data_IF_263772798815
#
_entry.id   IF_263772798815
#
_cell.length_a   1.000
_cell.length_b   1.000
_cell.length_c   1.000
_cell.angle_alpha   90.00
_cell.angle_beta   90.00
_cell.angle_gamma   90.00
#
_symmetry.space_group_name_H-M   'P 1'
#
loop_
_entity.id
_entity.type
_entity.pdbx_description
1 polymer ?
#
# COMPACT_ATOMS: atom_id res chain seq x y z
N UNK A 1 -16.86 -15.56 27.81
CA UNK A 1 -15.97 -14.21 27.26
C UNK A 1 -14.65 -14.46 28.26
N UNK A 2 -13.47 -14.48 28.42
CA UNK A 2 -12.26 -14.76 28.98
C UNK A 2 -11.41 -13.58 28.98
N UNK A 3 -11.23 -12.80 30.13
CA UNK A 3 -10.11 -11.97 30.26
C UNK A 3 -8.82 -12.77 30.48
N UNK A 4 -7.81 -12.70 29.80
CA UNK A 4 -6.40 -13.22 29.93
C UNK A 4 -5.84 -12.86 30.69
N UNK A 5 -5.97 -13.34 32.12
CA UNK A 5 -5.03 -12.52 33.53
C UNK A 5 -4.69 -14.06 33.95
N UNK A 6 -4.35 -15.02 34.08
CA UNK A 6 -3.54 -16.43 34.51
C UNK A 6 -3.15 -16.92 33.58
N UNK A 7 -2.09 -17.92 34.23
CA UNK A 7 -2.03 -18.71 33.47
C UNK A 7 -2.79 -20.34 32.57
N UNK A 8 -3.82 -20.42 33.63
CA UNK A 8 -4.75 -21.19 33.28
C UNK A 8 -5.75 -20.29 31.82
N UNK A 9 -5.71 -19.02 32.09
CA UNK A 9 -6.42 -18.74 31.42
C UNK A 9 -5.67 -18.66 29.11
N UNK A 10 -4.10 -18.58 29.90
CA UNK A 10 -3.41 -18.60 28.90
C UNK A 10 -3.20 -19.74 27.88
N UNK A 11 -3.48 -20.80 28.97
CA UNK A 11 -3.59 -22.30 27.89
C UNK A 11 -5.03 -22.11 27.43
N UNK A 12 -6.27 -22.30 27.94
CA UNK A 12 -7.06 -22.67 27.43
C UNK A 12 -7.55 -21.46 26.31
N UNK A 13 -6.86 -20.22 26.45
CA UNK A 13 -6.97 -19.53 24.77
C UNK A 13 -6.01 -20.23 24.10
N UNK A 14 -4.71 -20.75 24.31
CA UNK A 14 -3.49 -20.83 23.03
C UNK A 14 -4.70 -22.37 22.36
N UNK A 15 -4.76 -23.50 23.15
CA UNK A 15 -5.73 -24.30 22.58
C UNK A 15 -6.88 -24.29 21.81
N UNK A 16 -7.41 -23.15 22.60
CA UNK A 16 -8.93 -22.60 21.44
C UNK A 16 -7.95 -22.33 20.40
N UNK A 17 -7.01 -21.08 20.47
CA UNK A 17 -6.77 -20.15 19.53
C UNK A 17 -5.83 -20.95 17.91
N UNK A 18 -4.94 -22.06 18.11
CA UNK A 18 -4.07 -22.89 17.61
C UNK A 18 -5.23 -24.19 17.02
N UNK A 19 -6.41 -24.42 17.50
CA UNK A 19 -6.87 -25.07 16.93
C UNK A 19 -8.45 -25.02 15.64
N UNK A 20 -8.33 -23.40 15.40
CA UNK A 20 -9.58 -23.04 14.41
C UNK A 20 -8.89 -22.09 14.36
N UNK A 21 -10.16 -20.88 13.35
CA UNK A 21 -9.98 -19.80 12.80
C UNK A 21 -10.86 -18.95 13.58
N UNK A 22 -10.12 -17.56 13.81
CA UNK A 22 -10.94 -16.61 14.33
C UNK A 22 -10.68 -15.44 13.92
N UNK A 23 -11.30 -14.20 14.47
CA UNK A 23 -11.34 -12.98 13.92
C UNK A 23 -10.39 -12.25 15.30
N UNK A 24 -9.66 -11.53 15.41
CA UNK A 24 -8.43 -10.66 15.86
C UNK A 24 -8.64 -9.41 15.75
N UNK A 25 -8.93 -8.41 16.53
CA UNK A 25 -9.31 -6.66 16.82
C UNK A 25 -7.94 -6.51 17.77
N UNK A 26 -6.96 -5.68 17.38
CA UNK A 26 -6.14 -5.35 17.96
C UNK A 26 -6.91 -3.85 17.91
N UNK A 27 -6.69 -3.53 19.55
CA UNK A 27 -6.94 -2.09 20.06
C UNK A 27 -5.51 -1.07 20.17
N UNK A 28 -5.07 -0.39 19.53
CA UNK A 28 -3.87 0.79 19.95
C UNK A 28 -4.52 1.90 21.19
N UNK A 29 -3.30 2.18 21.70
CA UNK A 29 -3.63 3.13 22.57
C UNK A 29 -3.91 4.37 22.60
N UNK A 30 -3.20 5.14 21.50
CA UNK A 30 -3.60 5.96 20.65
C UNK A 30 -3.93 5.97 19.18
N UNK A 31 -5.09 6.46 19.05
CA UNK A 31 -5.78 6.21 17.72
C UNK A 31 -4.87 7.00 16.49
N UNK A 32 -4.50 8.30 17.03
CA UNK A 32 -3.83 9.48 16.34
C UNK A 32 -2.47 9.12 15.78
N UNK A 33 -2.10 8.24 16.62
CA UNK A 33 -0.65 7.76 16.28
C UNK A 33 -0.49 6.51 15.27
N UNK A 34 0.64 6.74 14.31
CA UNK A 34 1.30 5.84 13.01
C UNK A 34 1.59 4.44 14.01
N UNK A 35 0.46 3.50 14.13
CA UNK A 35 1.02 1.44 14.56
C UNK A 35 2.48 1.86 14.84
N UNK A 36 3.38 2.40 14.27
CA UNK A 36 4.76 2.16 14.59
C UNK A 36 5.29 2.93 15.43
N UNK A 37 4.21 3.94 16.27
CA UNK A 37 4.84 4.93 17.35
C UNK A 37 4.19 4.78 18.20
N UNK A 38 3.06 3.91 18.10
CA UNK A 38 2.01 3.01 19.28
C UNK A 38 2.39 2.28 19.97
N UNK A 39 1.81 1.69 21.09
CA UNK A 39 1.60 0.32 21.68
C UNK A 39 0.61 0.15 21.79
N UNK A 40 -0.04 -1.24 21.26
CA UNK A 40 -0.93 -2.25 22.05
C UNK A 40 -1.45 -2.18 23.17
N UNK A 41 -2.90 -1.98 23.32
CA UNK A 41 -3.37 -1.75 25.01
C UNK A 41 -4.15 -2.94 25.14
N UNK A 42 -5.09 -3.79 24.18
CA UNK A 42 -5.41 -5.05 24.01
C UNK A 42 -5.98 -5.75 22.83
N UNK A 43 -5.97 -7.08 22.51
CA UNK A 43 -6.26 -7.71 21.73
C UNK A 43 -7.72 -8.69 21.93
N UNK A 44 -8.76 -8.00 20.95
CA UNK A 44 -9.82 -8.79 21.27
C UNK A 44 -9.95 -10.20 20.19
N UNK A 45 -10.15 -11.23 20.71
CA UNK A 45 -10.51 -12.62 19.78
C UNK A 45 -11.59 -13.05 19.61
N UNK A 46 -12.29 -13.06 18.71
CA UNK A 46 -13.46 -14.16 18.05
C UNK A 46 -12.88 -15.44 17.99
N UNK A 47 -13.35 -16.65 18.60
CA UNK A 47 -13.38 -17.74 17.61
C UNK A 47 -14.57 -18.22 16.91
N UNK A 48 -13.96 -18.69 15.89
CA UNK A 48 -15.23 -19.14 15.07
C UNK A 48 -16.77 -20.01 15.79
N UNK A 49 -16.27 -20.66 16.86
CA UNK A 49 -17.28 -21.61 17.60
C UNK A 49 -18.24 -19.87 18.35
N UNK A 50 -17.77 -18.58 18.28
CA UNK A 50 -18.24 -17.47 18.97
C UNK A 50 -17.29 -17.48 20.51
N UNK A 51 -16.66 -18.85 21.11
CA UNK A 51 -16.09 -18.05 22.20
C UNK A 51 -14.84 -16.82 22.16
N UNK A 52 -15.01 -16.33 23.30
CA UNK A 52 -14.38 -14.67 23.06
C UNK A 52 -13.21 -14.55 24.51
N UNK A 53 -12.34 -14.02 23.74
CA UNK A 53 -11.01 -13.54 24.82
C UNK A 53 -10.42 -12.18 24.32
N UNK A 54 -9.97 -11.56 25.26
CA UNK A 54 -9.36 -10.65 25.77
C UNK A 54 -8.39 -10.67 26.30
N UNK A 55 -7.05 -10.28 25.57
CA UNK A 55 -5.87 -10.26 25.84
C UNK A 55 -5.21 -8.68 26.34
N UNK A 56 -4.94 -7.92 27.36
CA UNK A 56 -4.92 -6.82 27.97
C UNK A 56 -3.19 -6.81 27.81
N UNK A 57 -2.39 -5.79 27.45
CA UNK A 57 -0.90 -5.16 27.13
C UNK A 57 -0.30 -4.52 28.06
N UNK A 58 -0.53 -3.39 27.25
CA UNK A 58 -0.16 -2.16 28.23
C UNK A 58 -1.76 -1.89 29.05
N UNK A 59 -2.22 -2.35 29.97
CA UNK A 59 -3.36 -2.22 30.62
C UNK A 59 -3.50 -2.46 32.58
N UNK A 60 -3.91 -2.09 33.06
CA UNK A 60 -3.65 -2.28 34.22
C UNK A 60 -4.45 -3.71 34.51
N UNK A 61 -4.91 -4.50 33.85
CA UNK A 61 -5.62 -5.92 33.82
C UNK A 61 -4.62 -6.83 33.03
N UNK A 62 -3.36 -6.49 32.21
CA UNK A 62 -1.87 -6.90 31.92
C UNK A 62 -1.71 -8.11 32.71
N UNK A 63 -1.62 -9.19 32.48
CA UNK A 63 -1.17 -10.37 32.85
C UNK A 63 0.43 -10.41 32.81
N UNK A 64 1.15 -9.95 33.95
CA UNK A 64 2.79 -9.85 34.44
C UNK A 64 3.38 -10.86 34.03
N UNK A 65 4.49 -11.05 33.05
CA UNK A 65 5.18 -11.97 32.71
C UNK A 65 5.23 -13.07 31.93
N UNK A 66 3.92 -13.04 31.27
CA UNK A 66 4.07 -13.93 30.56
C UNK A 66 3.69 -13.17 28.66
N UNK A 67 4.02 -13.80 27.60
CA UNK A 67 4.38 -13.31 26.54
C UNK A 67 3.43 -14.21 25.71
N UNK A 68 2.35 -13.97 25.18
CA UNK A 68 1.24 -14.86 24.56
C UNK A 68 1.94 -14.79 23.05
N UNK A 69 1.76 -15.88 22.47
CA UNK A 69 2.39 -15.67 20.64
C UNK A 69 1.03 -16.03 20.29
N UNK A 70 0.91 -14.98 19.59
CA UNK A 70 -0.36 -15.41 18.93
C UNK A 70 0.13 -16.09 17.27
N UNK A 71 1.11 -16.49 17.14
CA UNK A 71 1.52 -17.00 15.73
C UNK A 71 0.74 -18.24 15.60
N UNK A 72 0.29 -18.13 14.83
CA UNK A 72 -0.63 -20.15 14.31
C UNK A 72 -0.65 -19.82 12.93
N UNK A 73 -1.38 -21.59 12.68
CA UNK A 73 -1.19 -21.89 11.55
C UNK A 73 -2.37 -21.60 10.74
N UNK A 74 -3.39 -21.46 11.67
CA UNK A 74 -5.23 -21.09 11.91
C UNK A 74 -5.06 -19.97 10.98
N UNK A 75 -6.51 -19.78 10.18
CA UNK A 75 -6.86 -18.33 8.93
C UNK A 75 -7.16 -17.29 10.12
N UNK A 76 -6.32 -15.56 10.55
CA UNK A 76 -6.90 -15.06 11.30
C UNK A 76 -7.37 -13.80 10.31
N UNK A 77 -8.84 -13.78 11.03
CA UNK A 77 -9.06 -12.34 9.89
C UNK A 77 -9.29 -11.05 10.67
N UNK A 78 -9.27 -10.14 9.68
CA UNK A 78 -8.87 -8.66 10.85
C UNK A 78 -9.52 -7.74 10.08
N UNK A 79 -10.07 -6.41 10.00
CA UNK A 79 -10.13 -5.58 9.85
C UNK A 79 -9.34 -4.40 9.00
N UNK A 80 -8.16 -4.53 9.67
CA UNK A 80 -7.10 -3.88 8.91
C UNK A 80 -5.79 -4.65 9.43
N UNK A 81 -5.38 -5.88 7.92
CA UNK A 81 -3.77 -6.37 8.34
C UNK A 81 -2.49 -5.56 8.35
N UNK A 82 -2.62 -4.21 7.67
CA UNK A 82 -1.51 -3.24 7.83
C UNK A 82 -1.60 -3.06 9.71
N UNK A 83 -2.52 -2.56 9.65
CA UNK A 83 -2.52 -2.13 11.33
C UNK A 83 -2.17 -3.37 12.61
N UNK A 84 -2.71 -4.62 12.08
CA UNK A 84 -2.02 -5.96 12.92
C UNK A 84 -0.75 -6.16 13.05
N UNK A 85 -0.47 -6.30 11.43
CA UNK A 85 0.66 -6.45 10.94
C UNK A 85 1.53 -5.83 11.69
N UNK A 86 1.27 -4.70 11.87
CA UNK A 86 2.62 -3.71 12.22
C UNK A 86 3.05 -3.45 13.94
N UNK A 87 1.43 -4.07 14.47
CA UNK A 87 2.15 -4.69 16.22
C UNK A 87 2.38 -6.14 16.52
N UNK A 88 1.51 -6.51 15.55
CA UNK A 88 1.79 -8.04 16.53
C UNK A 88 2.16 -9.22 15.43
N UNK A 89 3.02 -10.51 15.30
CA UNK A 89 3.04 -11.19 14.32
C UNK A 89 2.11 -12.31 14.75
N UNK A 90 1.32 -12.88 13.68
CA UNK A 90 0.00 -13.59 13.46
C UNK A 90 0.08 -15.04 12.51
N UNK A 91 1.08 -14.85 12.23
CA UNK A 91 0.89 -15.73 11.28
C UNK A 91 -0.04 -15.81 9.65
N UNK A 92 -1.06 -16.49 9.15
CA UNK A 92 -1.72 -16.63 8.43
C UNK A 92 -2.79 -15.70 8.58
N UNK A 93 -2.84 -14.40 8.16
CA UNK A 93 -4.17 -13.53 8.32
C UNK A 93 -4.42 -12.73 6.81
N UNK A 94 -6.28 -12.50 7.14
CA UNK A 94 -6.68 -12.36 6.00
C UNK A 94 -7.53 -10.74 6.41
N UNK A 95 -7.51 -9.87 5.68
CA UNK A 95 -7.78 -8.50 5.53
C UNK A 95 -9.28 -8.26 4.85
N UNK A 96 -10.06 -8.29 6.09
CA UNK A 96 -11.72 -8.54 5.69
C UNK A 96 -12.68 -7.23 5.00
N UNK A 97 -11.92 -6.35 5.23
CA UNK A 97 -12.16 -4.94 4.59
C UNK A 97 -11.53 -5.10 2.89
N UNK A 98 -10.71 -5.75 2.43
CA UNK A 98 -9.79 -6.05 1.86
C UNK A 98 -10.55 -6.94 0.89
N UNK A 99 -11.30 -8.08 0.84
CA UNK A 99 -12.51 -8.81 1.02
C UNK A 99 -13.40 -8.45 0.43
N UNK A 100 -13.97 -7.21 0.77
CA UNK A 100 -15.15 -6.48 0.44
C UNK A 100 -14.74 -5.93 -0.66
N UNK A 101 -13.77 -5.01 -0.54
CA UNK A 101 -13.75 -4.43 -1.50
C UNK A 101 -13.12 -4.38 -2.89
N UNK A 102 -12.28 -5.83 -2.44
CA UNK A 102 -12.24 -6.43 -4.26
C UNK A 102 -13.84 -7.12 -4.52
N UNK A 103 -14.80 -7.00 -3.70
CA UNK A 103 -16.15 -7.51 -4.24
C UNK A 103 -16.89 -6.74 -4.73
N UNK A 104 -16.87 -5.40 -3.58
CA UNK A 104 -17.64 -4.35 -3.94
C UNK A 104 -17.29 -2.99 -4.78
N UNK A 105 -15.69 -2.88 -4.89
CA UNK A 105 -15.31 -1.81 -5.12
C UNK A 105 -15.47 -0.82 -4.42
N UNK A 106 -15.68 -0.90 -3.03
CA UNK A 106 -16.01 0.53 -1.61
C UNK A 106 -15.59 -0.64 -0.45
N UNK A 107 -14.48 0.03 0.37
CA UNK A 107 -14.33 -0.33 1.99
C UNK A 107 -15.27 -0.52 2.82
N UNK A 108 -15.19 -1.57 3.26
CA UNK A 108 -16.29 -2.02 4.42
C UNK A 108 -16.48 -0.70 5.47
N UNK A 109 -17.92 -0.43 5.29
CA UNK A 109 -18.05 1.07 6.44
C UNK A 109 -18.38 0.51 7.25
N UNK A 110 -17.76 0.62 8.53
CA UNK A 110 -17.86 1.07 10.41
C UNK A 110 -18.47 1.74 10.51
N UNK A 111 -18.62 2.84 9.90
CA UNK A 111 -18.69 4.10 10.93
C UNK A 111 -20.53 3.94 11.58
N UNK A 112 -21.51 3.05 11.22
CA UNK A 112 -22.19 2.72 11.83
C UNK A 112 -22.09 2.08 12.74
N UNK A 113 -20.96 1.05 13.04
CA UNK A 113 -20.45 0.79 14.43
C UNK A 113 -20.64 1.65 15.63
N UNK A 114 -21.49 1.88 16.26
CA UNK A 114 -21.82 2.71 17.49
C UNK A 114 -20.30 2.35 18.28
N UNK A 115 -19.50 3.30 17.81
CA UNK A 115 -17.99 4.11 18.91
C UNK A 115 -17.92 4.84 19.54
N UNK A 116 -19.04 5.79 19.89
CA UNK A 116 -19.25 7.03 20.90
C UNK A 116 -18.55 6.61 21.84
N UNK A 117 -18.61 5.68 22.71
CA UNK A 117 -18.15 4.92 23.69
C UNK A 117 -16.89 5.05 24.11
N UNK A 118 -16.17 4.30 22.73
CA UNK A 118 -15.05 3.94 22.54
C UNK A 118 -14.16 5.31 21.73
N UNK A 119 -14.97 6.21 21.06
CA UNK A 119 -14.22 7.14 20.76
C UNK A 119 -14.43 8.07 22.01
N UNK A 120 -15.10 8.27 22.86
CA UNK A 120 -15.24 9.29 24.01
C UNK A 120 -13.86 9.04 24.48
N UNK A 121 -13.94 7.64 24.88
CA UNK A 121 -12.99 7.25 25.92
C UNK A 121 -11.31 7.56 25.55
N UNK A 122 -11.41 7.04 24.43
CA UNK A 122 -10.27 7.22 23.64
C UNK A 122 -9.34 8.77 23.39
N UNK A 123 -10.56 9.85 23.09
CA UNK A 123 -10.47 10.87 23.42
C UNK A 123 -10.31 11.85 24.64
N UNK A 124 -10.84 11.18 24.94
CA UNK A 124 -10.82 11.38 27.59
C UNK A 124 -9.18 11.16 27.43
N UNK A 125 -8.81 9.77 27.16
CA UNK A 125 -7.44 9.01 27.57
C UNK A 125 -6.45 10.48 26.60
N UNK A 126 -6.33 10.93 25.60
CA UNK A 126 -6.00 11.52 24.57
C UNK A 126 -5.79 13.19 25.17
N UNK A 127 -6.68 13.52 25.34
CA UNK A 127 -6.96 15.58 26.09
C UNK A 127 -6.66 15.77 27.03
N UNK A 128 -6.08 14.52 28.59
CA UNK A 128 -5.67 14.36 29.63
C UNK A 128 -4.29 14.28 29.92
N UNK A 129 -4.00 13.94 28.15
CA UNK A 129 -2.05 13.57 28.37
C UNK A 129 -1.87 12.65 29.61
N UNK A 130 -2.94 11.57 29.96
CA UNK A 130 -2.49 10.84 31.15
C UNK A 130 -2.35 9.59 30.66
N UNK A 131 -1.25 9.24 30.30
CA UNK A 131 -0.70 7.67 29.26
C UNK A 131 -0.92 7.13 31.02
N UNK A 132 -1.28 7.32 31.68
CA UNK A 132 -1.00 6.00 33.43
C UNK A 132 -2.85 6.24 33.23
N UNK A 133 -3.96 6.22 32.32
CA UNK A 133 -5.08 6.36 32.95
C UNK A 133 -5.48 5.30 31.59
N UNK A 134 -5.39 3.91 31.16
CA UNK A 134 -5.96 2.85 30.81
C UNK A 134 -7.64 2.89 30.74
N UNK A 135 -8.04 2.64 29.69
CA UNK A 135 -9.59 2.80 29.19
C UNK A 135 -9.67 0.93 30.01
N UNK A 136 -10.88 0.55 31.07
CA UNK A 136 -10.76 -0.26 31.72
C UNK A 136 -11.28 -1.61 30.22
N UNK A 137 -10.49 -2.54 29.94
CA UNK A 137 -10.81 -3.92 29.01
C UNK A 137 -12.23 -3.83 28.56
N UNK A 138 -13.43 -3.45 29.56
CA UNK A 138 -14.90 -4.12 29.17
C UNK A 138 -15.35 -3.05 28.27
N UNK A 139 -14.83 -1.68 28.44
CA UNK A 139 -14.97 -0.54 27.74
C UNK A 139 -14.90 -0.84 26.24
N UNK A 140 -14.18 -1.29 25.91
CA UNK A 140 -13.85 -2.00 24.15
C UNK A 140 -14.57 -3.07 24.18
N UNK A 141 -15.71 -3.91 24.63
CA UNK A 141 -16.35 -5.32 24.81
C UNK A 141 -16.90 -4.68 23.63
N UNK A 142 -18.21 -3.69 23.90
CA UNK A 142 -19.17 -3.20 22.27
C UNK A 142 -18.66 -3.35 21.56
N UNK A 143 -17.68 -2.24 21.17
CA UNK A 143 -17.30 -2.00 19.72
C UNK A 143 -16.68 -3.15 19.63
N UNK A 144 -15.75 -4.10 19.85
CA UNK A 144 -15.78 -5.10 19.31
C UNK A 144 -16.39 -6.27 18.93
N UNK A 145 -17.19 -6.74 19.58
CA UNK A 145 -18.44 -7.22 19.52
C UNK A 145 -19.05 -7.18 18.13
N UNK A 146 -19.35 -5.88 17.94
CA UNK A 146 -19.91 -5.21 16.88
C UNK A 146 -19.64 -5.38 15.65
N UNK A 147 -17.85 -4.98 15.67
CA UNK A 147 -17.13 -5.09 14.73
C UNK A 147 -16.59 -6.34 14.23
N UNK A 148 -16.35 -7.28 15.16
CA UNK A 148 -16.44 -9.03 14.77
C UNK A 148 -17.50 -9.55 14.42
N UNK A 149 -18.84 -9.03 15.20
CA UNK A 149 -20.05 -9.76 13.39
C UNK A 149 -20.22 -8.94 12.34
N UNK A 150 -19.97 -7.74 12.49
CA UNK A 150 -19.83 -7.36 11.39
C UNK A 150 -19.19 -7.94 10.36
N UNK A 151 -17.57 -8.43 10.36
CA UNK A 151 -16.69 -9.13 9.97
C UNK A 151 -17.17 -10.20 9.56
N UNK A 152 -17.23 -11.40 10.22
CA UNK A 152 -18.09 -12.60 10.39
C UNK A 152 -18.81 -12.76 8.99
N UNK A 153 -20.01 -11.64 9.21
CA UNK A 153 -20.84 -11.56 7.96
C UNK A 153 -20.37 -11.31 6.25
N UNK A 154 -19.47 -10.38 7.01
CA UNK A 154 -18.45 -9.95 5.66
C UNK A 154 -18.06 -11.20 4.92
N UNK A 155 -16.96 -11.74 6.12
CA UNK A 155 -16.19 -13.64 5.31
C UNK A 155 -17.20 -14.28 4.55
N UNK A 156 -18.33 -14.35 5.40
CA UNK A 156 -19.23 -15.35 4.43
C UNK A 156 -20.02 -14.96 3.04
N UNK A 157 -19.80 -13.44 3.03
CA UNK A 157 -20.36 -13.10 1.95
C UNK A 157 -19.28 -13.04 0.30
N UNK A 158 -18.22 -12.86 1.04
CA UNK A 158 -17.03 -12.21 -0.08
C UNK A 158 -15.92 -13.21 0.32
N UNK A 159 -15.29 -14.15 0.82
CA UNK A 159 -14.10 -15.00 0.57
C UNK A 159 -14.59 -15.44 -0.77
N UNK A 160 -12.88 -15.69 -1.55
CA UNK A 160 -12.79 -16.15 -2.57
C UNK A 160 -11.30 -16.04 -2.60
N UNK A 161 -10.64 -16.69 -3.67
CA UNK A 161 -9.03 -17.19 -3.79
C UNK A 161 -8.18 -15.87 -4.45
N UNK A 162 -8.81 -15.90 -5.39
CA UNK A 162 -8.30 -14.62 -6.33
C UNK A 162 -8.25 -13.15 -5.51
N UNK A 163 -9.25 -12.78 -4.77
CA UNK A 163 -8.93 -12.13 -3.57
C UNK A 163 -7.70 -12.06 -2.33
N UNK A 164 -7.95 -13.64 -1.67
CA UNK A 164 -7.12 -13.66 -0.70
C UNK A 164 -5.34 -13.70 -1.32
N UNK A 165 -4.80 -13.73 -2.77
CA UNK A 165 -3.95 -13.36 -2.99
C UNK A 165 -3.54 -12.47 -3.53
N UNK A 166 -4.69 -11.42 -3.32
CA UNK A 166 -4.18 -9.39 -4.00
C UNK A 166 -3.98 -9.62 -2.59
N UNK A 167 -4.94 -9.99 -1.34
CA UNK A 167 -4.60 -9.48 -0.19
C UNK A 167 -3.05 -9.75 0.36
N UNK A 168 -2.50 -10.84 0.25
CA UNK A 168 -1.01 -12.02 0.31
C UNK A 168 -0.31 -10.66 0.08
N UNK A 169 -0.50 -10.06 -1.09
CA UNK A 169 0.80 -9.53 -1.70
C UNK A 169 0.71 -7.27 -1.67
N UNK A 170 -0.29 -6.95 -1.97
CA UNK A 170 -0.73 -5.89 -1.43
C UNK A 170 -0.41 -5.30 -0.12
N UNK A 171 -1.05 -5.70 0.23
CA UNK A 171 -1.15 -5.07 1.98
C UNK A 171 0.05 -5.55 2.51
N UNK A 172 0.71 -6.76 2.36
CA UNK A 172 2.09 -7.12 3.25
C UNK A 172 3.33 -6.50 2.54
N UNK A 173 2.94 -5.79 1.66
CA UNK A 173 4.23 -4.77 0.63
C UNK A 173 4.33 -3.76 1.09
N UNK A 174 2.86 -3.23 0.83
CA UNK A 174 2.72 -1.32 1.73
C UNK A 174 2.95 -1.69 2.87
N UNK A 175 2.52 -3.08 3.72
CA UNK A 175 2.98 -2.60 5.30
C UNK A 175 4.51 -2.30 5.28
N UNK A 176 5.30 -3.33 5.09
CA UNK A 176 6.42 -3.47 4.76
C UNK A 176 7.17 -1.91 4.75
N UNK A 177 7.01 -1.20 3.76
CA UNK A 177 7.24 0.29 3.31
C UNK A 177 6.88 1.41 4.69
N UNK A 178 6.12 1.36 5.26
CA UNK A 178 4.93 1.73 5.91
C UNK A 178 6.55 1.40 7.31
N UNK A 179 6.67 0.32 7.54
CA UNK A 179 6.92 0.01 8.59
C UNK A 179 8.68 0.97 8.71
N UNK A 180 9.31 0.80 7.71
CA UNK A 180 10.55 1.36 7.70
C UNK A 180 10.94 2.68 7.74
N UNK A 181 9.64 3.45 8.05
CA UNK A 181 9.53 5.11 7.54
C UNK A 181 10.56 6.25 7.29
N UNK A 182 10.54 6.93 6.78
CA UNK A 182 11.24 7.89 6.88
C UNK A 182 11.87 9.28 7.08
N UNK A 183 13.19 8.98 7.46
CA UNK A 183 14.30 9.77 8.53
C UNK A 183 14.17 11.37 7.80
N UNK A 184 13.87 12.05 8.70
CA UNK A 184 13.87 13.46 8.53
C UNK A 184 14.78 14.19 10.06
N UNK A 185 14.83 15.25 9.59
CA UNK A 185 15.85 16.61 10.46
C UNK A 185 15.50 16.54 11.73
N UNK A 186 14.04 16.19 11.91
CA UNK A 186 13.24 16.34 12.93
C UNK A 186 13.42 14.67 13.76
N UNK A 187 13.40 13.72 13.41
CA UNK A 187 12.70 12.43 13.52
C UNK A 187 12.54 12.14 12.61
N UNK A 188 12.01 10.13 12.85
CA UNK A 188 11.24 9.46 11.73
C UNK A 188 9.83 9.67 11.63
N UNK A 189 9.41 9.61 10.54
CA UNK A 189 8.08 9.61 10.17
C UNK A 189 7.60 8.81 9.64
N UNK A 190 6.14 8.24 9.65
CA UNK A 190 5.86 7.13 8.53
C UNK A 190 4.55 7.42 7.81
N UNK A 191 5.10 6.45 6.45
CA UNK A 191 3.73 6.95 5.50
C UNK A 191 2.36 5.86 6.11
N UNK A 192 1.43 6.34 5.44
CA UNK A 192 0.37 4.91 5.33
C UNK A 192 -0.08 5.04 3.69
N UNK A 193 -0.29 3.88 3.67
CA UNK A 193 -1.10 3.50 2.38
C UNK A 193 -2.32 3.47 2.40
N UNK A 194 -3.66 3.95 1.75
CA UNK A 194 -4.90 3.55 1.78
C UNK A 194 -4.87 3.01 0.33
N UNK A 195 -5.56 2.27 0.46
CA UNK A 195 -5.49 1.50 -1.61
C UNK A 195 -7.00 1.24 -1.93
N UNK A 196 -7.75 1.66 -0.95
CA UNK A 196 -9.16 1.93 -1.00
C UNK A 196 -9.89 3.39 -1.87
N UNK A 197 -9.15 3.61 -3.26
CA UNK A 197 -9.80 3.93 -4.09
C UNK A 197 -10.59 3.95 -5.28
N UNK A 198 -10.86 4.33 -6.41
CA UNK A 198 -11.64 3.47 -7.35
C UNK A 198 -10.83 2.72 -8.03
N UNK A 199 -10.01 2.81 -8.07
CA UNK A 199 -8.69 2.17 -8.79
C UNK A 199 -8.03 1.39 -8.27
N UNK A 200 -7.63 1.38 -6.49
CA UNK A 200 -6.62 0.60 -6.17
C UNK A 200 -5.39 1.22 -6.19
N UNK A 201 -4.98 2.67 -6.74
CA UNK A 201 -3.73 3.11 -6.56
C UNK A 201 -3.30 3.75 -5.59
N UNK A 202 -2.51 3.20 -4.88
CA UNK A 202 -2.36 3.99 -3.31
C UNK A 202 -1.97 5.11 -3.20
N UNK A 203 -2.75 6.16 -2.34
CA UNK A 203 -2.87 7.38 -1.61
C UNK A 203 -1.93 7.02 -0.65
N UNK A 204 -0.45 7.76 -0.14
CA UNK A 204 -0.10 7.49 0.66
C UNK A 204 0.33 8.94 1.77
N UNK A 205 -0.82 9.30 2.83
CA UNK A 205 -0.41 10.21 3.66
C UNK A 205 -0.73 10.06 5.18
N UNK A 206 -0.14 10.47 6.06
CA UNK A 206 -0.08 10.70 7.59
C UNK A 206 0.65 11.81 8.36
N UNK A 207 0.21 12.04 9.13
CA UNK A 207 1.35 12.97 10.05
C UNK A 207 1.00 14.26 9.69
N UNK A 208 -0.23 14.73 8.71
CA UNK A 208 -0.10 16.30 7.44
C UNK A 208 0.58 16.05 6.58
N UNK A 209 1.37 14.90 6.18
CA UNK A 209 2.13 14.56 5.31
C UNK A 209 1.96 13.78 4.31
N UNK A 210 1.51 14.55 2.93
CA UNK A 210 1.13 14.16 2.03
C UNK A 210 2.37 13.56 1.01
N UNK A 211 2.81 12.13 0.90
CA UNK A 211 3.51 11.63 0.79
C UNK A 211 3.52 11.33 -0.87
N UNK A 212 2.51 10.83 -1.37
CA UNK A 212 2.41 10.94 -2.69
C UNK A 212 2.42 12.37 -3.65
N UNK A 213 2.53 13.28 -2.89
CA UNK A 213 3.03 14.73 -3.52
C UNK A 213 3.27 15.61 -2.96
N UNK A 214 4.62 14.65 -2.61
CA UNK A 214 5.55 15.85 -2.26
C UNK A 214 6.45 16.37 -3.16
N UNK A 215 6.11 18.23 -3.68
CA UNK A 215 7.11 18.78 -4.32
C UNK A 215 8.44 18.73 -4.88
N UNK A 216 8.99 18.39 -5.94
CA UNK A 216 10.56 18.63 -6.11
C UNK A 216 10.90 19.85 -6.39
N UNK A 217 9.89 21.03 -6.07
CA UNK A 217 10.76 22.07 -6.63
C UNK A 217 10.36 23.43 -5.20
N UNK A 218 9.45 23.30 -4.20
CA UNK A 218 9.04 23.88 -3.01
C UNK A 218 10.17 23.28 -1.88
N UNK A 219 11.22 22.72 -2.14
CA UNK A 219 11.88 22.58 -0.85
C UNK A 219 11.35 21.13 0.48
N UNK A 220 10.14 20.87 -0.03
CA UNK A 220 9.59 20.13 0.64
C UNK A 220 9.68 18.57 1.07
N UNK A 221 11.34 18.51 0.41
CA UNK A 221 12.03 17.20 0.22
C UNK A 221 13.06 16.96 0.76
N UNK A 222 13.43 18.18 1.03
CA UNK A 222 14.97 18.45 2.16
C UNK A 222 14.83 18.07 3.32
N UNK A 223 13.86 17.75 3.87
CA UNK A 223 13.79 17.41 5.54
C UNK A 223 14.44 15.86 5.36
N UNK A 224 13.86 15.10 4.56
CA UNK A 224 14.01 13.79 4.34
C UNK A 224 15.67 13.23 4.16
N UNK A 225 16.21 13.01 4.79
CA UNK A 225 17.14 12.04 5.12
C UNK A 225 18.02 10.88 5.27
N UNK A 226 18.98 10.39 4.63
CA UNK A 226 19.05 9.16 5.49
C UNK A 226 19.15 9.01 6.66
N UNK A 227 18.78 7.92 7.07
CA UNK A 227 19.08 7.44 8.63
C UNK A 227 20.34 7.04 9.02
N UNK A 228 21.33 6.28 7.86
CA UNK A 228 22.76 6.03 8.16
C UNK A 228 23.76 7.08 8.13
N UNK A 229 24.77 7.20 8.95
CA UNK A 229 25.62 8.29 8.57
C UNK A 229 26.50 8.66 7.56
N UNK A 230 26.49 7.64 6.77
CA UNK A 230 27.46 6.99 5.66
C UNK A 230 26.42 6.80 4.49
N UNK A 231 25.23 7.24 4.59
CA UNK A 231 23.79 6.58 3.81
C UNK A 231 24.13 7.46 3.19
N UNK A 232 23.25 7.46 1.94
CA UNK A 232 22.32 8.59 0.97
C UNK A 232 20.79 8.23 1.04
N UNK A 233 20.21 8.93 0.35
CA UNK A 233 19.01 8.85 -0.35
C UNK A 233 18.68 8.11 -1.83
N UNK A 234 18.56 7.09 -1.76
CA UNK A 234 18.50 6.36 -3.57
C UNK A 234 17.13 6.21 -4.16
N UNK A 235 16.63 7.34 -5.12
CA UNK A 235 15.51 7.21 -5.97
C UNK A 235 15.43 6.20 -7.42
N UNK A 236 14.76 4.97 -7.84
CA UNK A 236 14.37 4.37 -8.27
C UNK A 236 13.30 4.77 -9.33
N UNK A 237 13.15 5.33 -10.72
CA UNK A 237 12.07 5.67 -11.23
C UNK A 237 11.87 5.08 -12.77
N UNK A 238 11.28 4.30 -12.89
CA UNK A 238 10.51 4.07 -14.09
C UNK A 238 10.66 5.00 -15.59
N UNK A 239 11.52 4.68 -16.55
CA UNK A 239 11.25 5.48 -17.60
C UNK A 239 10.45 5.39 -18.38
N UNK A 240 9.72 6.96 -18.72
CA UNK A 240 8.59 6.82 -19.14
C UNK A 240 7.07 5.99 -19.08
N UNK A 241 7.12 5.91 -17.58
CA UNK A 241 6.22 4.52 -17.28
C UNK A 241 4.97 4.23 -17.59
N UNK A 242 4.39 5.12 -17.70
CA UNK A 242 2.71 5.10 -18.46
C UNK A 242 3.12 4.96 -19.90
N UNK A 243 3.21 5.59 -20.82
CA UNK A 243 4.35 5.53 -22.22
C UNK A 243 4.11 4.29 -22.64
N UNK A 244 5.19 3.48 -21.92
CA UNK A 244 5.71 2.09 -21.91
C UNK A 244 4.82 0.66 -21.45
N UNK A 245 4.16 1.16 -20.56
CA UNK A 245 3.16 0.38 -20.06
C UNK A 245 1.76 0.09 -21.43
N UNK A 246 1.49 1.25 -21.65
CA UNK A 246 0.32 1.21 -22.48
C UNK A 246 0.80 0.58 -23.95
N UNK A 247 2.41 1.32 -24.65
CA UNK A 247 3.07 0.30 -25.55
C UNK A 247 2.67 -1.06 -25.53
N UNK A 248 3.69 -1.81 -24.33
CA UNK A 248 3.42 -3.40 -24.12
C UNK A 248 1.88 -3.35 -24.25
N UNK A 249 0.41 -3.31 -23.57
CA UNK A 249 -0.44 -3.42 -23.62
C UNK A 249 -0.97 -3.43 -24.97
N UNK A 250 -0.61 -2.44 -26.14
CA UNK A 250 -1.45 -2.52 -27.42
C UNK A 250 -0.34 -2.62 -28.13
N UNK A 251 0.70 -3.41 -28.32
CA UNK A 251 1.85 -3.99 -28.85
C UNK A 251 2.12 -2.84 -29.75
N UNK A 252 3.19 -2.13 -28.81
CA UNK A 252 3.76 -1.24 -29.79
C UNK A 252 5.49 -0.82 -29.16
N UNK A 253 5.99 -0.94 -30.23
CA UNK A 253 7.94 -1.21 -29.93
C UNK A 253 8.73 0.35 -30.04
N UNK A 254 8.64 1.08 -28.55
CA UNK A 254 9.47 2.08 -28.84
C UNK A 254 10.86 1.58 -29.41
N UNK A 255 11.60 2.65 -30.28
CA UNK A 255 13.13 2.26 -30.64
C UNK A 255 13.78 2.92 -29.23
N UNK A 256 15.08 1.59 -29.30
CA UNK A 256 16.24 1.99 -28.58
C UNK A 256 16.22 3.39 -27.63
N UNK A 257 16.34 3.84 -27.02
CA UNK A 257 16.36 4.71 -26.17
C UNK A 257 15.36 6.09 -25.44
N UNK A 258 15.48 6.93 -25.00
CA UNK A 258 14.46 7.33 -24.78
C UNK A 258 13.27 7.85 -25.02
N UNK A 259 12.31 7.50 -24.73
CA UNK A 259 10.39 7.87 -24.96
C UNK A 259 10.58 9.15 -25.73
N UNK A 260 10.91 9.89 -24.66
CA UNK A 260 10.53 11.53 -24.89
C UNK A 260 11.75 11.89 -25.87
N UNK A 261 12.86 11.36 -26.21
CA UNK A 261 13.93 11.90 -27.14
C UNK A 261 13.12 11.55 -28.72
N UNK A 262 12.88 10.32 -28.82
CA UNK A 262 12.25 10.04 -29.47
C UNK A 262 10.71 10.53 -30.22
N UNK A 263 9.83 10.47 -28.95
CA UNK A 263 8.50 11.88 -29.33
C UNK A 263 9.16 13.39 -29.54
N UNK A 264 10.46 13.79 -29.29
CA UNK A 264 10.76 15.29 -29.72
C UNK A 264 11.21 15.18 -31.07
N UNK A 265 11.73 14.10 -31.53
CA UNK A 265 11.56 14.01 -32.91
C UNK A 265 10.29 13.74 -33.90
N UNK A 266 9.52 13.30 -33.49
CA UNK A 266 7.93 13.25 -34.18
C UNK A 266 7.62 14.56 -33.99
N UNK A 267 7.48 15.25 -32.98
CA UNK A 267 6.64 16.67 -33.35
C UNK A 267 7.46 17.64 -33.20
N UNK A 268 8.79 17.75 -33.51
CA UNK A 268 9.74 18.92 -33.95
C UNK A 268 10.24 19.85 -32.53
N UNK A 269 9.94 19.67 -31.26
CA UNK A 269 9.96 20.24 -30.11
C UNK A 269 11.35 19.57 -29.29
N UNK A 270 11.17 20.14 -28.43
CA UNK A 270 12.28 20.25 -27.59
C UNK A 270 12.01 19.02 -26.78
N UNK A 271 13.15 18.30 -25.92
CA UNK A 271 12.85 16.97 -24.94
C UNK A 271 11.77 17.65 -23.59
N UNK A 272 11.65 18.60 -22.93
CA UNK A 272 10.68 18.79 -21.70
C UNK A 272 9.04 19.03 -22.47
N UNK A 273 9.17 19.81 -23.79
CA UNK A 273 8.07 20.06 -24.53
C UNK A 273 7.41 18.73 -24.85
N UNK A 274 8.14 17.81 -25.46
CA UNK A 274 7.35 16.43 -26.27
C UNK A 274 7.17 15.65 -24.94
N UNK A 275 7.64 15.83 -23.79
CA UNK A 275 7.25 14.94 -22.69
C UNK A 275 5.90 15.89 -22.03
N UNK A 276 5.88 17.06 -21.95
CA UNK A 276 4.40 17.54 -21.52
C UNK A 276 3.42 17.31 -22.19
N UNK A 277 3.79 17.32 -23.49
CA UNK A 277 3.08 17.12 -24.66
C UNK A 277 2.37 15.68 -24.59
N UNK A 278 3.38 14.76 -24.82
CA UNK A 278 2.79 13.14 -24.95
C UNK A 278 2.21 12.52 -22.96
N UNK A 279 2.44 13.51 -22.39
CA UNK A 279 1.25 13.16 -20.90
C UNK A 279 0.07 13.89 -21.45
N UNK A 280 -0.10 14.99 -22.01
CA UNK A 280 -1.19 15.71 -22.29
C UNK A 280 -2.31 15.22 -23.14
N UNK A 281 -1.46 14.28 -24.44
CA UNK A 281 -2.05 13.50 -25.50
C UNK A 281 -2.44 11.82 -24.59
N UNK A 282 -1.79 11.66 -23.91
CA UNK A 282 -2.06 10.06 -22.99
C UNK A 282 -3.01 10.10 -22.12
N UNK A 283 -3.23 11.28 -21.60
CA UNK A 283 -3.95 11.36 -20.51
C UNK A 283 -5.78 12.24 -20.76
N UNK A 284 -5.42 13.29 -21.57
CA UNK A 284 -6.57 14.06 -22.00
C UNK A 284 -6.70 13.41 -23.50
N UNK A 285 -7.18 14.84 -24.55
CA UNK A 285 -7.58 14.62 -26.01
C UNK A 285 -6.08 14.50 -26.97
N UNK A 286 -6.29 13.54 -28.31
CA UNK A 286 -5.45 13.04 -28.47
C UNK A 286 -5.45 14.24 -30.13
N UNK A 287 -5.19 14.88 -30.84
CA UNK A 287 -5.49 15.45 -31.89
C UNK A 287 -5.34 14.64 -32.85
N UNK A 288 -6.28 15.37 -34.31
CA UNK A 288 -6.54 14.45 -35.60
C UNK A 288 -5.18 13.94 -36.27
N UNK A 289 -4.57 15.36 -36.28
CA UNK A 289 -3.02 15.32 -36.61
C UNK A 289 -2.30 14.33 -35.98
N UNK A 290 -2.33 14.44 -35.13
CA UNK A 290 -1.17 13.13 -34.17
C UNK A 290 -2.03 11.63 -34.34
N UNK A 291 -2.81 11.08 -34.37
CA UNK A 291 -3.84 10.30 -34.66
C UNK A 291 -3.25 9.74 -36.22
N UNK A 292 -3.06 10.69 -37.11
CA UNK A 292 -2.75 10.34 -38.59
C UNK A 292 -1.15 10.26 -38.41
N UNK A 293 -0.51 11.13 -37.49
CA UNK A 293 1.07 10.66 -38.17
C UNK A 293 1.82 10.24 -37.27
N UNK A 294 1.32 9.94 -36.24
CA UNK A 294 2.00 8.51 -34.57
C UNK A 294 1.10 7.51 -34.44
N UNK A 295 2.10 6.66 -34.84
CA UNK A 295 1.12 5.07 -35.25
C UNK A 295 0.78 4.88 -33.56
N UNK A 296 1.79 5.35 -32.54
CA UNK A 296 1.75 4.66 -30.80
C UNK A 296 0.21 5.60 -30.88
N UNK A 297 0.24 7.20 -30.57
CA UNK A 297 -1.31 7.87 -30.24
C UNK A 297 -2.29 7.14 -30.85
N UNK A 298 -2.27 6.88 -32.74
CA UNK A 298 -3.06 6.02 -33.12
C UNK A 298 -3.63 5.11 -32.40
N UNK A 299 -2.89 3.73 -32.33
CA UNK A 299 -3.02 2.77 -31.68
C UNK A 299 -3.61 2.70 -29.93
N UNK A 300 -3.33 3.87 -29.29
CA UNK A 300 -3.74 4.20 -28.11
C UNK A 300 -5.44 5.12 -28.17
N UNK A 301 -5.52 5.41 -29.27
CA UNK A 301 -6.78 5.92 -29.71
C UNK A 301 -8.13 4.67 -30.10
N UNK A 302 -7.45 3.68 -30.67
CA UNK A 302 -8.43 2.68 -31.13
C UNK A 302 -7.85 1.69 -29.70
N UNK A 303 -7.28 1.49 -28.43
CA UNK A 303 -7.92 0.82 -27.82
C UNK A 303 -8.45 1.49 -26.60
N UNK A 304 -7.98 3.13 -26.60
CA UNK A 304 -9.66 4.12 -25.85
C UNK A 304 -10.59 3.50 -26.17
N UNK A 305 -10.99 3.52 -27.28
CA UNK A 305 -12.38 3.23 -28.24
C UNK A 305 -13.00 1.83 -27.82
N UNK A 306 -11.83 0.91 -27.77
CA UNK A 306 -12.39 -0.55 -27.57
C UNK A 306 -12.63 -0.77 -26.16
N UNK A 307 -12.13 -0.24 -25.08
CA UNK A 307 -11.71 -0.50 -24.28
C UNK A 307 -13.43 0.81 -23.63
N UNK A 308 -14.07 1.61 -24.31
CA UNK A 308 -15.56 2.25 -24.22
C UNK A 308 -16.23 1.61 -24.39
N UNK A 309 -16.09 0.97 -25.43
CA UNK A 309 -17.60 -0.08 -26.02
C UNK A 309 -17.67 -1.43 -25.25
N UNK A 310 -16.16 -1.91 -24.65
CA UNK A 310 -16.31 -2.83 -23.50
C UNK A 310 -17.15 -2.16 -22.51
N UNK A 311 -17.26 -1.66 -21.78
CA UNK A 311 -17.76 -0.61 -20.87
C UNK A 311 -19.39 -0.31 -20.77
N UNK A 312 -19.51 0.00 -22.02
CA UNK A 312 -20.78 0.25 -22.23
C UNK A 312 -21.61 -0.96 -22.48
N UNK A 313 -20.68 -2.26 -22.96
CA UNK A 313 -21.37 -3.62 -22.55
C UNK A 313 -21.41 -4.57 -21.09
N UNK A 314 -20.42 -4.24 -20.91
CA UNK A 314 -20.56 -4.70 -19.46
C UNK A 314 -21.29 -3.73 -18.01
N UNK A 315 -21.06 -4.56 -16.94
CA UNK A 315 -21.17 -4.39 -15.78
C UNK A 315 -20.04 -3.59 -14.85
N UNK A 316 -19.05 -4.42 -15.27
CA UNK A 316 -17.95 -3.95 -14.69
C UNK A 316 -16.66 -4.22 -16.07
N UNK A 317 -15.18 -3.42 -15.39
CA UNK A 317 -13.90 -3.53 -16.14
C UNK A 317 -13.12 -4.52 -15.40
N UNK A 318 -12.61 -5.27 -15.50
CA UNK A 318 -11.89 -6.16 -15.32
C UNK A 318 -10.13 -5.85 -15.26
N UNK A 319 -9.26 -6.00 -13.96
CA UNK A 319 -7.95 -6.16 -14.14
C UNK A 319 -7.41 -6.95 -15.09
N UNK A 320 -5.85 -6.84 -15.66
CA UNK A 320 -5.21 -7.94 -16.21
C UNK A 320 -4.60 -9.14 -15.09
N UNK A 321 -3.71 -8.83 -14.18
CA UNK A 321 -2.80 -9.25 -12.70
C UNK A 321 -3.98 -10.23 -11.99
N UNK A 322 -4.69 -9.26 -11.46
CA UNK A 322 -5.58 -9.72 -10.03
C UNK A 322 -6.94 -9.66 -10.31
N UNK A 323 -7.54 -9.54 -11.14
CA UNK A 323 -8.82 -9.70 -12.10
C UNK A 323 -10.09 -8.90 -11.13
N UNK A 324 -9.09 -7.51 -10.63
CA UNK A 324 -10.15 -6.88 -10.11
C UNK A 324 -11.26 -6.28 -10.78
N UNK A 325 -12.34 -6.16 -10.39
CA UNK A 325 -13.60 -5.95 -11.21
C UNK A 325 -14.20 -4.38 -10.65
N UNK A 326 -14.30 -2.97 -11.06
CA UNK A 326 -14.36 -2.16 -11.10
C UNK A 326 -15.96 -2.15 -11.97
N UNK A 327 -17.00 -1.70 -10.64
CA UNK A 327 -18.23 -1.90 -11.23
C UNK A 327 -18.78 -0.75 -11.67
N UNK A 328 -19.59 -0.13 -12.85
CA UNK A 328 -20.24 0.67 -12.83
C UNK A 328 -20.94 1.32 -12.54
N UNK A 329 -21.85 0.89 -11.34
CA UNK A 329 -22.11 1.47 -10.64
C UNK A 329 -21.80 2.83 -9.38
N UNK A 330 -20.05 2.39 -9.33
CA UNK A 330 -19.40 2.72 -8.54
C UNK A 330 -18.09 3.78 -9.06
N UNK A 331 -19.03 4.35 -10.31
CA UNK A 331 -17.87 5.22 -11.44
C UNK A 331 -19.05 6.56 -11.75
N UNK A 332 -18.77 7.41 -11.57
CA UNK A 332 -19.28 8.66 -11.70
C UNK A 332 -18.98 9.31 -12.79
N UNK A 333 -19.95 9.79 -13.96
CA UNK A 333 -19.39 10.59 -15.22
C UNK A 333 -18.34 10.06 -15.83
N UNK A 334 -18.28 8.82 -15.66
CA UNK A 334 -17.16 8.63 -16.87
C UNK A 334 -17.58 8.56 -18.84
N UNK A 335 -16.51 8.83 -18.59
CA UNK A 335 -15.92 9.49 -20.35
C UNK A 335 -14.96 8.51 -20.90
N UNK A 336 -14.17 7.87 -22.56
CA UNK A 336 -13.66 7.20 -22.63
C UNK A 336 -12.13 7.76 -21.87
N UNK A 337 -11.79 9.11 -22.05
CA UNK A 337 -10.39 9.57 -21.30
C UNK A 337 -10.39 9.00 -20.07
N UNK A 338 -11.45 9.40 -19.27
CA UNK A 338 -11.60 8.80 -17.50
C UNK A 338 -11.23 7.75 -17.57
N UNK A 339 -12.15 6.91 -18.38
CA UNK A 339 -11.97 5.28 -18.18
C UNK A 339 -10.23 4.62 -18.39
N UNK A 340 -10.17 5.33 -19.42
CA UNK A 340 -8.52 4.90 -20.11
C UNK A 340 -7.58 5.28 -19.04
N UNK A 341 -7.72 6.52 -18.45
CA UNK A 341 -7.03 7.33 -17.33
C UNK A 341 -6.63 6.00 -15.57
N UNK A 342 -7.91 5.41 -15.70
CA UNK A 342 -8.27 4.44 -14.44
C UNK A 342 -7.45 3.00 -14.89
N UNK A 343 -7.95 2.47 -16.33
CA UNK A 343 -7.22 1.49 -16.58
C UNK A 343 -5.70 1.19 -16.71
N UNK A 344 -4.92 2.66 -16.80
CA UNK A 344 -3.22 3.00 -16.80
C UNK A 344 -3.44 2.76 -14.95
N UNK A 345 -3.54 3.33 -14.40
CA UNK A 345 -3.36 3.50 -12.72
C UNK A 345 -3.85 2.06 -12.22
N UNK A 346 -4.79 1.36 -12.76
CA UNK A 346 -4.66 -0.32 -12.48
C UNK A 346 -3.27 -0.83 -13.09
N UNK A 347 -3.24 -0.79 -14.56
CA UNK A 347 -1.94 -1.86 -14.79
C UNK A 347 -0.56 -1.02 -13.93
N UNK A 348 -0.29 -0.09 -13.64
CA UNK A 348 0.83 0.79 -12.80
C UNK A 348 0.40 0.17 -11.86
N UNK A 349 -0.77 -0.02 -10.85
CA UNK A 349 -0.66 -0.69 -9.14
C UNK A 349 -0.30 -2.41 -9.13
N UNK A 350 -0.99 -2.63 -10.12
CA UNK A 350 -0.87 -4.07 -10.21
C UNK A 350 0.88 -4.31 -10.48
N UNK A 351 1.02 -4.11 -11.28
CA UNK A 351 2.31 -4.66 -11.81
C UNK A 351 3.17 -4.09 -11.18
N UNK A 352 3.44 -3.19 -10.17
CA UNK A 352 4.23 -2.56 -9.12
C UNK A 352 3.60 -3.87 -8.10
N UNK A 353 3.09 -3.73 -7.31
CA UNK A 353 2.56 -4.74 -6.19
C UNK A 353 3.15 -5.99 -7.03
N UNK A 354 2.93 -6.63 -8.20
CA UNK A 354 3.69 -7.88 -8.61
C UNK A 354 5.51 -7.89 -8.53
N UNK A 355 6.16 -6.54 -8.90
CA UNK A 355 7.51 -6.20 -8.72
C UNK A 355 7.74 -6.30 -7.28
N UNK A 356 6.99 -5.28 -6.25
CA UNK A 356 7.38 -5.31 -5.03
C UNK A 356 7.23 -6.67 -4.23
N UNK A 357 6.26 -7.40 -4.61
CA UNK A 357 6.24 -9.08 -4.10
C UNK A 357 7.82 -9.82 -4.75
N UNK A 358 8.03 -9.56 -5.17
CA UNK A 358 9.43 -9.92 -5.81
C UNK A 358 10.74 -9.53 -5.35
N UNK A 359 10.55 -8.64 -5.29
CA UNK A 359 11.53 -7.60 -5.04
C UNK A 359 11.76 -7.20 -3.08
N UNK A 360 10.63 -7.50 -2.46
CA UNK A 360 11.01 -7.14 -1.16
C UNK A 360 11.69 -8.38 -0.27
N UNK A 361 11.32 -9.73 -0.80
CA UNK A 361 12.13 -10.72 -0.38
C UNK A 361 13.53 -10.86 -0.78
N UNK A 362 14.10 -10.48 -2.02
CA UNK A 362 15.17 -10.26 -2.25
C UNK A 362 16.11 -8.92 -1.80
N UNK A 363 15.57 -8.30 -1.04
CA UNK A 363 16.60 -6.85 -0.32
C UNK A 363 15.61 -7.24 1.09
N UNK A 364 15.39 -7.55 1.55
CA UNK A 364 14.59 -8.39 3.00
C UNK A 364 15.61 -9.23 3.75
N UNK A 365 16.63 -9.64 4.54
CA UNK A 365 17.87 -10.09 5.03
C UNK A 365 18.59 -9.21 5.72
N UNK A 366 19.49 -10.17 6.55
CA UNK A 366 20.83 -10.03 7.32
C UNK A 366 21.73 -9.20 6.41
N UNK A 367 21.77 -9.49 5.18
CA UNK A 367 22.64 -8.99 4.75
C UNK A 367 22.64 -7.41 4.06
N UNK A 368 21.62 -6.82 4.07
CA UNK A 368 21.60 -5.28 3.85
C UNK A 368 21.31 -5.06 4.99
N UNK A 369 21.59 -3.50 4.98
CA UNK A 369 21.22 -2.73 5.97
C UNK A 369 20.24 -1.27 5.29
N UNK A 370 20.33 -1.32 4.29
CA UNK A 370 19.09 -0.83 3.17
C UNK A 370 18.12 -0.69 2.99
N UNK A 371 16.95 -0.23 3.21
CA UNK A 371 15.93 -0.12 2.69
C UNK A 371 14.61 0.52 2.32
N UNK A 372 13.63 0.19 1.43
CA UNK A 372 13.30 0.65 1.13
C UNK A 372 11.94 1.21 1.75
N UNK A 373 11.80 2.95 1.90
CA UNK A 373 11.51 3.75 2.46
C UNK A 373 10.31 4.33 2.04
N UNK A 374 9.63 4.53 0.51
CA UNK A 374 8.51 5.03 0.02
C UNK A 374 8.36 4.38 -1.51
N UNK A 375 7.44 4.32 -1.57
CA UNK A 375 6.67 4.20 -3.34
C UNK A 375 6.15 4.94 -3.25
N UNK A 376 6.30 5.35 -4.67
CA UNK A 376 5.51 6.54 -4.96
C UNK A 376 4.99 6.47 -6.66
N UNK A 377 3.99 6.01 -6.94
CA UNK A 377 3.45 5.28 -8.54
C UNK A 377 4.51 4.46 -9.15
N UNK A 378 5.17 5.41 -10.00
CA UNK A 378 6.31 5.11 -10.72
C UNK A 378 7.89 4.92 -10.09
N UNK A 379 7.72 5.46 -8.87
CA UNK A 379 9.30 5.30 -7.76
C UNK A 379 9.41 4.62 -6.83
N UNK A 380 10.17 3.92 -6.59
CA UNK A 380 10.96 3.69 -5.10
C UNK A 380 11.97 4.47 -4.78
N UNK A 381 11.68 4.95 -3.32
CA UNK A 381 12.62 5.63 -2.43
C UNK A 381 14.00 4.57 -1.09
N UNK A 382 14.61 4.32 -1.35
CA UNK A 382 15.76 3.79 -0.73
C UNK A 382 15.95 4.50 -0.05
N UNK A 383 16.49 4.17 1.51
CA UNK A 383 17.31 4.48 2.81
C UNK A 383 18.67 3.88 2.23
N UNK A 384 19.55 3.87 1.33
CA UNK A 384 20.63 3.27 1.19
C UNK A 384 22.23 3.66 2.17
N UNK A 385 22.27 2.31 2.70
CA UNK A 385 23.43 2.32 3.08
C UNK A 385 24.85 2.03 2.27
N UNK A 386 25.65 3.07 2.43
CA UNK A 386 27.05 2.83 1.38
C UNK A 386 27.98 1.70 1.77
N UNK A 387 27.58 0.86 3.00
CA UNK A 387 28.23 -0.11 3.34
C UNK A 387 28.07 -1.20 2.87
N UNK A 388 26.79 -1.38 2.13
CA UNK A 388 26.04 -2.14 1.48
C UNK A 388 26.43 -2.65 -0.14
N UNK A 389 27.45 -1.41 -0.54
CA UNK A 389 27.83 -1.46 -1.84
C UNK A 389 27.11 -1.20 -3.19
N UNK A 390 27.58 -1.18 -4.16
CA UNK A 390 26.90 -0.76 -5.56
C UNK A 390 26.30 -1.40 -5.65
N UNK A 391 26.47 -2.80 -5.40
CA UNK A 391 25.79 -4.41 -5.94
C UNK A 391 24.79 -4.73 -5.71
N UNK A 392 24.24 -3.91 -4.58
CA UNK A 392 23.15 -3.96 -3.50
C UNK A 392 22.11 -3.04 -4.79
N UNK A 393 22.74 -2.18 -5.15
CA UNK A 393 21.66 -0.82 -6.36
C UNK A 393 21.76 -1.82 -7.56
N UNK A 394 22.46 -2.31 -8.25
CA UNK A 394 22.47 -3.64 -9.31
C UNK A 394 21.69 -4.33 -9.13
N UNK A 395 21.54 -5.05 -7.98
CA UNK A 395 20.57 -5.64 -7.66
C UNK A 395 19.24 -5.62 -7.90
N UNK A 396 18.54 -4.72 -6.59
CA UNK A 396 17.49 -4.08 -6.67
C UNK A 396 16.98 -3.42 -8.37
N UNK A 397 17.70 -2.36 -8.60
CA UNK A 397 17.60 -1.87 -10.57
C UNK A 397 17.37 -3.41 -11.66
N UNK A 398 18.30 -4.26 -11.03
CA UNK A 398 18.25 -5.73 -11.82
C UNK A 398 16.69 -6.29 -11.79
N UNK A 399 16.24 -6.38 -10.52
CA UNK A 399 14.87 -6.98 -10.08
C UNK A 399 13.71 -5.83 -10.72
N UNK A 400 13.69 -4.96 -10.35
CA UNK A 400 12.82 -3.73 -11.49
C UNK A 400 12.75 -3.72 -12.58
N UNK A 401 13.54 -4.08 -13.50
CA UNK A 401 13.84 -3.87 -15.03
C UNK A 401 13.28 -5.19 -15.17
N UNK A 402 13.64 -6.65 -14.66
CA UNK A 402 13.53 -7.48 -15.44
C UNK A 402 12.04 -7.91 -14.75
N UNK A 403 11.70 -7.66 -14.08
CA UNK A 403 10.44 -7.87 -13.21
C UNK A 403 9.08 -6.95 -13.77
N UNK A 404 9.54 -5.92 -13.92
CA UNK A 404 8.26 -4.46 -14.59
C UNK A 404 8.48 -4.73 -16.22
N UNK A 405 9.65 -5.24 -17.20
CA UNK A 405 10.06 -5.29 -18.36
C UNK A 405 10.57 -3.60 -18.69
N UNK A 406 10.72 -2.45 -17.81
CA UNK A 406 10.98 -1.24 -18.23
C UNK A 406 12.32 -0.92 -17.94
N UNK A 407 13.05 0.05 -18.46
CA UNK A 407 13.83 0.69 -17.73
C UNK A 407 13.70 1.47 -16.45
N UNK A 408 14.95 1.65 -15.57
CA UNK A 408 14.74 2.30 -14.13
C UNK A 408 15.60 3.01 -14.46
N UNK A 409 15.54 4.48 -14.02
CA UNK A 409 16.60 5.86 -13.51
C UNK A 409 17.04 5.58 -12.28
N UNK A 410 17.94 6.09 -12.45
CA UNK A 410 18.70 5.77 -10.49
C UNK A 410 19.47 7.36 -10.52
N UNK A 411 18.62 7.60 -9.29
CA UNK A 411 19.00 8.97 -8.73
C UNK A 411 19.51 8.83 -7.44
N UNK A 412 20.90 9.64 -6.70
CA UNK A 412 21.17 9.52 -5.12
C UNK A 412 20.85 10.99 -4.89
N UNK A 413 21.11 11.14 -3.77
CA UNK A 413 21.22 12.53 -2.40
C UNK A 413 21.18 12.21 -1.20
N UNK A 414 22.53 13.30 -0.61
CA UNK A 414 22.12 13.53 1.03
C UNK A 414 20.92 13.94 1.31
N UNK A 415 19.73 14.34 0.49
CA UNK A 415 18.55 14.55 0.72
C UNK A 415 17.37 14.01 -0.35
N UNK A 416 16.07 14.74 -0.42
CA UNK A 416 15.19 14.02 -1.15
C UNK A 416 15.22 15.12 -2.22
N UNK A 417 15.62 16.27 -2.06
CA UNK A 417 15.71 17.41 -3.19
C UNK A 417 16.94 17.63 -3.54
N UNK A 418 17.62 17.13 -3.24
CA UNK A 418 19.01 16.94 -3.75
C UNK A 418 19.47 16.13 -4.58
N UNK A 419 18.77 15.43 -5.45
CA UNK A 419 18.68 13.96 -6.31
C UNK A 419 19.73 14.42 -7.27
N UNK A 420 21.12 13.45 -7.95
CA UNK A 420 21.14 13.63 -9.09
C UNK A 420 21.16 12.36 -9.46
N UNK A 421 21.33 12.46 -10.63
CA UNK A 421 20.62 11.23 -11.73
C UNK A 421 22.48 10.63 -11.58
N UNK A 422 22.37 9.50 -11.46
CA UNK A 422 23.77 8.34 -11.55
C UNK A 422 23.54 7.02 -12.65
N UNK A 423 22.52 6.93 -13.14
CA UNK A 423 21.87 5.82 -14.45
C UNK A 423 22.58 5.49 -15.25
N UNK A 424 23.81 5.87 -15.68
CA UNK A 424 25.34 5.89 -16.47
C UNK A 424 26.35 4.96 -15.25
N UNK A 425 25.90 4.59 -14.13
CA UNK A 425 27.28 4.03 -13.36
C UNK A 425 26.30 2.54 -13.10
N UNK A 426 25.14 2.36 -13.81
CA UNK A 426 24.36 1.10 -13.62
C UNK A 426 24.04 0.45 -15.46
N UNK A 427 25.12 0.86 -16.44
CA UNK A 427 24.76 0.88 -17.49
C UNK A 427 26.15 -0.29 -17.89
#
# INVERSE_FOLDING_TARGET
>A
MVIVETTDDVKLFEESYRSQDSIVIPILSDMNKHPMENSLSLVYIQMMDRREFIIPYNHSETLTGHNINLFSDTTKYTYDRKLLGQVYAVGKVVDVNLLHYMKTNQPLNIEHIDTNAHNFFNMMHYKKNNMNRVIPVLKHLEYCRKLSNLLRVTIEKCSDSDTMTYNNKVLVNLSHIERNGLQTTSGRVYSQYNIYTSTGRPSNRFGGINFAALNKKDGSRKQFISRYKNGVLVEMDYDAYHLRLIADRIGYEFPQGSVHEHMAKLYGVDYNEAKSLSFQYLYGYIPDEIKQSNEYFSKVNDYINILWDEYKSKEFIVSDIYNKKIYKKNLDDMNPNKLFNYMIQLMETENNMRVLSELIPEIEGYEYQSQLILYNYDSFLFDFNMEDGLDYLKKVKGVLEQKSKFPVKVSWGLNYHEMKDITEKFV
#
